data_IF_524865918020
#
_entry.id   IF_524865918020
#
_cell.length_a   1.000
_cell.length_b   1.000
_cell.length_c   1.000
_cell.angle_alpha   90.00
_cell.angle_beta   90.00
_cell.angle_gamma   90.00
#
_symmetry.space_group_name_H-M   'P 1'
#
loop_
_entity.id
_entity.type
_entity.pdbx_description
1 polymer ?
#
# COMPACT_ATOMS: atom_id res chain seq x y z
N UNK A 1 -4.99 16.59 10.48
CA UNK A 1 -3.94 16.03 11.38
C UNK A 1 -3.83 14.87 11.25
N UNK A 2 -2.32 14.89 10.55
CA UNK A 2 -1.75 13.46 10.41
C UNK A 2 -1.89 12.46 11.87
N UNK A 3 -2.03 11.22 11.27
CA UNK A 3 -2.41 9.97 12.31
C UNK A 3 -0.89 9.54 12.39
N UNK A 4 -0.50 9.38 13.64
CA UNK A 4 0.33 8.64 14.18
C UNK A 4 0.64 7.47 13.75
N UNK A 5 1.47 6.34 12.99
CA UNK A 5 1.30 5.27 13.19
C UNK A 5 0.79 4.03 14.33
N UNK A 6 0.67 4.41 15.24
CA UNK A 6 0.38 4.37 16.78
C UNK A 6 -0.81 4.51 16.84
N UNK A 7 -1.46 5.57 16.54
CA UNK A 7 -2.92 5.77 16.63
C UNK A 7 -4.19 5.40 15.90
N UNK A 8 -3.63 4.02 15.33
CA UNK A 8 -4.41 3.35 14.02
C UNK A 8 -4.75 2.24 14.46
N UNK A 9 -4.30 1.89 16.16
CA UNK A 9 -4.50 0.87 16.77
C UNK A 9 -5.57 -0.08 17.41
N UNK A 10 -6.51 -0.51 16.72
CA UNK A 10 -7.47 -1.21 17.87
C UNK A 10 -7.59 -2.58 18.95
N UNK A 11 -8.51 -3.24 19.37
CA UNK A 11 -8.28 -4.17 19.97
C UNK A 11 -8.62 -5.32 18.81
N UNK A 12 -7.87 -6.59 18.78
CA UNK A 12 -7.70 -7.57 18.23
C UNK A 12 -9.40 -8.23 18.00
N UNK A 13 -9.54 -8.30 17.23
CA UNK A 13 -11.22 -9.17 16.28
C UNK A 13 -11.04 -10.38 16.75
N UNK A 14 -12.30 -11.09 17.54
CA UNK A 14 -12.16 -12.26 18.09
C UNK A 14 -11.92 -12.90 16.24
N UNK A 15 -12.19 -12.67 15.50
CA UNK A 15 -12.18 -13.72 14.32
C UNK A 15 -10.88 -13.78 13.82
N UNK A 16 -9.74 -13.22 14.13
CA UNK A 16 -8.47 -12.75 13.97
C UNK A 16 -7.72 -13.74 14.66
N UNK A 17 -8.08 -13.51 16.11
CA UNK A 17 -7.04 -14.35 17.73
C UNK A 17 -6.45 -15.26 17.25
N UNK A 18 -4.79 -15.59 17.17
CA UNK A 18 -4.23 -16.75 17.19
C UNK A 18 -3.19 -17.15 18.41
N UNK A 19 -2.83 -18.36 18.53
CA UNK A 19 -1.85 -18.39 19.79
C UNK A 19 -0.22 -17.51 19.49
N UNK A 20 -0.68 -15.73 20.79
CA UNK A 20 0.31 -15.26 20.58
C UNK A 20 2.08 -15.78 21.29
N UNK A 21 1.82 -17.05 22.23
CA UNK A 21 3.06 -17.72 22.58
C UNK A 21 3.96 -18.16 21.05
N UNK A 22 3.15 -18.80 20.76
CA UNK A 22 3.78 -19.98 19.19
C UNK A 22 4.19 -18.64 18.57
N UNK A 23 3.46 -17.55 18.23
CA UNK A 23 3.99 -16.40 17.48
C UNK A 23 5.63 -15.96 17.93
N UNK A 24 5.50 -15.66 19.30
CA UNK A 24 6.68 -15.19 19.83
C UNK A 24 8.02 -16.35 19.68
N UNK A 25 7.43 -17.63 20.49
CA UNK A 25 8.90 -18.65 20.11
C UNK A 25 8.94 -18.80 18.56
N UNK A 26 8.33 -18.24 17.22
CA UNK A 26 8.57 -18.73 16.50
C UNK A 26 9.75 -17.35 16.26
N UNK A 27 8.89 -16.00 16.24
CA UNK A 27 9.66 -14.60 15.97
C UNK A 27 11.40 -14.85 16.93
N UNK A 28 10.77 -15.32 17.88
CA UNK A 28 12.94 -15.44 18.55
C UNK A 28 13.47 -15.85 18.12
N UNK A 29 13.18 -17.00 17.24
CA UNK A 29 14.09 -17.86 16.33
C UNK A 29 14.10 -17.14 15.12
N UNK A 30 13.17 -16.54 14.18
CA UNK A 30 13.39 -16.05 12.65
C UNK A 30 13.20 -14.81 12.47
N UNK A 31 12.89 -13.80 13.45
CA UNK A 31 13.53 -12.06 13.47
C UNK A 31 14.96 -12.17 14.33
N UNK A 32 15.94 -11.54 12.90
CA UNK A 32 16.83 -11.12 13.53
C UNK A 32 16.88 -10.03 14.94
N UNK A 33 17.37 -9.99 16.09
CA UNK A 33 17.89 -9.29 16.82
C UNK A 33 16.16 -8.98 17.60
N UNK A 34 15.51 -10.05 17.68
CA UNK A 34 14.22 -10.02 18.59
C UNK A 34 15.18 -10.40 20.33
N UNK A 35 13.74 -9.81 20.79
CA UNK A 35 14.41 -9.78 22.24
C UNK A 35 14.11 -11.19 23.20
N UNK A 36 14.64 -11.67 23.52
CA UNK A 36 15.27 -13.11 24.60
C UNK A 36 13.90 -13.14 25.20
N UNK A 37 13.06 -14.23 25.37
CA UNK A 37 12.41 -14.55 26.53
C UNK A 37 12.61 -14.67 27.92
N UNK A 38 14.05 -14.26 28.16
CA UNK A 38 13.80 -14.39 29.73
C UNK A 38 13.20 -13.18 30.51
N UNK A 39 13.43 -11.78 30.04
CA UNK A 39 13.06 -10.55 30.89
C UNK A 39 11.72 -9.59 29.68
N UNK A 40 11.02 -10.69 28.80
CA UNK A 40 10.51 -9.74 27.68
C UNK A 40 8.68 -10.03 27.96
N UNK A 41 8.03 -8.71 27.78
CA UNK A 41 6.41 -9.16 27.65
C UNK A 41 6.37 -8.57 26.58
N UNK A 42 5.18 -9.26 26.20
CA UNK A 42 4.84 -9.29 24.19
C UNK A 42 3.32 -9.34 24.52
N UNK A 43 3.21 -8.19 23.30
CA UNK A 43 1.75 -7.86 23.22
C UNK A 43 1.51 -7.71 21.72
N UNK A 44 0.55 -8.06 21.56
CA UNK A 44 -0.06 -7.78 20.02
C UNK A 44 -1.63 -6.82 20.34
N UNK A 45 -1.06 -6.08 19.07
CA UNK A 45 -3.05 -5.34 18.65
C UNK A 45 -2.84 -5.11 17.51
N UNK A 46 -3.90 -4.90 17.11
CA UNK A 46 -4.89 -4.83 15.30
C UNK A 46 -4.69 -3.60 15.39
N UNK A 47 -4.24 -3.43 13.84
CA UNK A 47 -4.68 -2.08 13.00
C UNK A 47 -6.47 -1.84 12.30
N UNK A 48 -6.72 -0.60 12.95
CA UNK A 48 -8.21 -0.50 12.60
C UNK A 48 -8.63 -0.51 10.98
N UNK A 49 -6.97 -0.63 10.10
CA UNK A 49 -7.36 0.41 8.71
C UNK A 49 -6.48 -0.99 8.03
N UNK A 50 -6.59 -1.54 6.70
CA UNK A 50 -6.14 -2.85 6.24
C UNK A 50 -7.49 -3.36 5.92
N UNK A 51 -8.18 -3.58 5.34
CA UNK A 51 -9.57 -4.25 5.09
C UNK A 51 -9.16 -5.92 4.27
N UNK A 52 -8.38 -5.48 3.60
CA UNK A 52 -8.32 -6.87 3.20
C UNK A 52 -7.23 -8.26 4.13
N UNK A 53 -5.74 -7.66 4.49
CA UNK A 53 -5.32 -8.73 4.93
C UNK A 53 -4.76 -8.38 6.57
N UNK A 54 -5.50 -8.99 7.43
CA UNK A 54 -5.31 -8.49 8.86
C UNK A 54 -3.64 -8.12 9.66
N UNK A 55 -3.39 -6.94 10.05
CA UNK A 55 -2.11 -6.13 10.40
C UNK A 55 -2.60 -6.28 11.53
N UNK A 56 -1.11 -6.39 12.30
CA UNK A 56 -0.97 -6.31 13.89
C UNK A 56 0.19 -5.87 14.11
N UNK A 57 0.15 -4.98 15.39
CA UNK A 57 1.32 -4.38 16.11
C UNK A 57 1.91 -5.59 17.24
N UNK A 58 3.37 -5.80 17.22
CA UNK A 58 3.67 -7.04 18.27
C UNK A 58 4.75 -6.18 18.78
N UNK A 59 4.54 -5.81 20.17
CA UNK A 59 5.63 -4.96 21.43
C UNK A 59 6.14 -6.29 21.63
N UNK A 60 7.38 -5.90 21.96
CA UNK A 60 8.36 -6.89 22.79
C UNK A 60 8.89 -6.36 23.95
N UNK A 61 8.60 -5.77 25.21
CA UNK A 61 9.65 -4.97 25.99
C UNK A 61 10.81 -6.27 26.64
N UNK A 62 11.79 -5.51 26.81
CA UNK A 62 13.17 -5.92 27.35
C UNK A 62 13.86 -4.78 28.04
N UNK A 63 13.87 -5.48 29.57
CA UNK A 63 14.58 -4.73 30.04
C UNK A 63 14.50 -2.72 30.58
N UNK A 64 13.09 -2.25 30.08
CA UNK A 64 12.93 -0.69 29.92
C UNK A 64 12.86 -0.52 28.64
N UNK A 65 13.18 -1.24 27.06
CA UNK A 65 13.41 -1.07 26.28
C UNK A 65 11.84 -1.24 25.35
N UNK A 66 11.51 -0.77 24.66
CA UNK A 66 9.90 -1.76 24.05
C UNK A 66 10.33 -1.83 22.54
N UNK A 67 10.87 -2.75 21.57
CA UNK A 67 10.80 -3.23 20.26
C UNK A 67 9.74 -3.27 19.64
N UNK A 68 9.54 -3.21 18.66
CA UNK A 68 8.34 -2.60 17.70
C UNK A 68 8.28 -3.87 15.85
N UNK A 69 6.95 -4.10 15.94
CA UNK A 69 7.11 -5.46 14.64
C UNK A 69 5.29 -5.21 14.30
N UNK A 70 5.57 -5.18 12.64
CA UNK A 70 4.23 -5.55 11.91
C UNK A 70 4.40 -6.92 11.82
N UNK A 71 3.17 -7.60 12.20
CA UNK A 71 2.69 -8.76 11.59
C UNK A 71 1.46 -8.59 10.65
N UNK A 72 1.69 -9.24 9.40
CA UNK A 72 0.43 -9.25 8.15
C UNK A 72 0.57 -10.60 7.35
N UNK A 73 -0.60 -10.75 7.86
CA UNK A 73 -1.32 -12.36 7.61
C UNK A 73 -2.66 -12.62 6.62
N UNK A 74 -2.67 -13.78 6.06
CA UNK A 74 -3.96 -13.96 5.57
C UNK A 74 -5.16 -14.50 6.49
N UNK A 75 -6.34 -13.75 6.26
CA UNK A 75 -7.69 -14.01 6.46
C UNK A 75 -7.52 -15.51 7.24
N UNK A 76 -8.43 -15.89 8.02
CA UNK A 76 -8.91 -17.17 8.20
C UNK A 76 -9.92 -17.79 7.18
N UNK A 77 -10.13 -19.13 7.36
CA UNK A 77 -11.39 -19.41 6.07
C UNK A 77 -10.40 -20.39 4.41
N UNK A 78 -11.80 -20.63 4.17
CA UNK A 78 -11.61 -20.99 2.65
C UNK A 78 -11.28 -19.23 1.43
N UNK A 79 -10.40 -19.05 1.29
CA UNK A 79 -10.35 -18.26 0.30
C UNK A 79 -10.45 -18.64 -1.29
N UNK A 80 -10.83 -17.51 -1.77
CA UNK A 80 -10.84 -17.68 -3.07
C UNK A 80 -9.11 -17.23 -3.67
N UNK A 81 -9.27 -18.13 -4.79
CA UNK A 81 -8.16 -18.23 -5.17
C UNK A 81 -7.43 -16.78 -5.91
N UNK A 82 -5.96 -17.28 -6.17
CA UNK A 82 -4.97 -15.65 -5.89
C UNK A 82 -5.48 -14.50 -4.97
N UNK A 83 -6.65 -14.30 -4.25
CA UNK A 83 -6.95 -13.46 -3.07
C UNK A 83 -5.94 -13.54 -1.74
N UNK A 84 -6.01 -12.56 -0.95
CA UNK A 84 -5.03 -12.15 0.00
C UNK A 84 -3.42 -13.03 -0.09
N UNK A 85 -2.76 -12.96 -1.36
CA UNK A 85 -1.01 -13.31 -1.35
C UNK A 85 0.01 -12.72 -0.79
N UNK A 86 0.22 -12.52 0.88
CA UNK A 86 0.79 -12.18 1.41
C UNK A 86 2.28 -12.44 1.01
N UNK A 87 2.40 -13.88 0.34
CA UNK A 87 3.61 -13.89 -0.10
C UNK A 87 4.01 -13.10 -0.85
N UNK A 88 3.40 -12.52 -2.14
CA UNK A 88 3.69 -11.82 -2.69
C UNK A 88 3.81 -10.28 -2.28
N UNK A 89 3.47 -9.53 -1.49
CA UNK A 89 3.75 -8.69 -0.48
C UNK A 89 4.89 -8.70 0.38
N UNK A 90 5.24 -10.19 0.71
CA UNK A 90 6.67 -10.55 1.49
C UNK A 90 8.04 -10.09 0.13
N UNK A 91 7.39 -10.83 -1.08
CA UNK A 91 8.66 -10.66 -1.96
C UNK A 91 8.93 -9.39 -2.29
N UNK A 92 8.03 -8.45 -2.60
CA UNK A 92 7.62 -7.31 -3.43
C UNK A 92 9.16 -6.56 -2.60
N UNK A 93 8.50 -6.49 -0.74
CA UNK A 93 8.81 -5.75 -0.21
C UNK A 93 10.78 -6.09 0.14
N UNK A 94 11.18 -7.03 0.30
CA UNK A 94 12.34 -7.70 0.12
C UNK A 94 12.77 -7.36 -0.65
N UNK A 95 12.57 -7.52 -2.13
CA UNK A 95 12.87 -7.53 -3.50
C UNK A 95 13.65 -5.66 -3.35
N UNK A 96 12.34 -4.64 -2.55
CA UNK A 96 12.72 -3.37 -2.84
C UNK A 96 13.85 -3.40 -2.04
N UNK A 97 13.88 -3.61 -0.53
CA UNK A 97 14.30 -2.70 0.55
C UNK A 97 15.70 -3.68 0.97
N UNK A 98 16.40 -5.07 0.14
CA UNK A 98 17.20 -5.78 0.14
C UNK A 98 18.12 -5.31 -1.29
N UNK A 99 17.70 -4.25 -1.92
CA UNK A 99 18.34 -3.88 -3.11
C UNK A 99 18.08 -2.60 -4.07
N UNK A 100 17.26 -1.39 -3.62
CA UNK A 100 16.86 -0.59 -3.77
C UNK A 100 16.79 0.61 -2.61
N UNK A 101 16.98 1.83 -3.31
CA UNK A 101 16.72 2.78 -1.99
C UNK A 101 15.36 3.13 -1.74
N UNK A 102 14.09 2.58 -2.60
CA UNK A 102 12.77 3.00 -2.12
C UNK A 102 12.33 2.50 -1.33
N UNK A 103 12.03 3.87 -0.01
CA UNK A 103 11.57 3.75 1.12
C UNK A 103 10.33 2.22 1.15
N UNK A 104 10.54 1.35 1.47
CA UNK A 104 9.33 -0.24 2.43
C UNK A 104 10.24 -0.41 3.73
N UNK A 105 9.07 -0.91 4.69
CA UNK A 105 9.32 -1.76 5.13
C UNK A 105 10.22 -2.58 5.55
N UNK A 106 11.37 -2.62 5.95
CA UNK A 106 12.23 -4.11 5.97
C UNK A 106 11.74 -5.62 6.70
N UNK A 107 10.99 -6.10 5.71
CA UNK A 107 10.93 -7.72 6.13
C UNK A 107 11.73 -8.53 7.06
N UNK A 108 11.36 -9.34 7.98
CA UNK A 108 12.37 -9.95 8.87
C UNK A 108 12.03 -12.03 8.37
N UNK A 109 10.87 -11.88 8.37
CA UNK A 109 10.78 -13.68 8.24
C UNK A 109 9.42 -13.55 7.83
N UNK A 110 9.18 -14.63 6.58
CA UNK A 110 7.57 -15.06 6.39
C UNK A 110 7.81 -16.46 6.33
N UNK A 111 6.31 -17.04 7.06
CA UNK A 111 5.89 -18.13 7.50
C UNK A 111 5.17 -19.08 6.39
N UNK A 112 5.01 -20.06 6.38
CA UNK A 112 3.94 -20.24 5.37
C UNK A 112 3.05 -22.07 6.52
N UNK A 113 3.79 -21.98 7.63
CA UNK A 113 3.61 -23.53 8.19
C UNK A 113 2.02 -22.71 9.33
N UNK A 114 1.03 -23.20 9.14
CA UNK A 114 -0.37 -23.19 9.54
C UNK A 114 -0.11 -23.30 10.66
N UNK A 115 0.21 -24.19 11.50
CA UNK A 115 0.79 -24.98 12.88
C UNK A 115 1.08 -23.62 13.55
N UNK A 116 2.04 -23.09 12.99
CA UNK A 116 2.31 -21.65 13.74
C UNK A 116 0.91 -20.39 14.63
N UNK A 117 0.28 -20.09 13.69
CA UNK A 117 -0.31 -18.91 13.54
C UNK A 117 -2.04 -19.43 13.03
N UNK A 118 -2.16 -20.42 12.76
CA UNK A 118 -3.28 -21.27 11.76
C UNK A 118 -3.30 -20.34 10.00
N UNK A 119 -2.57 -19.89 9.84
CA UNK A 119 -2.43 -19.18 8.53
C UNK A 119 -1.01 -18.74 8.33
N UNK A 120 -0.48 -18.55 6.65
CA UNK A 120 0.54 -17.82 6.59
C UNK A 120 0.89 -16.19 7.27
N UNK A 121 1.68 -15.83 7.20
CA UNK A 121 2.01 -14.40 7.60
C UNK A 121 3.60 -14.56 7.41
N UNK A 122 3.98 -12.41 7.19
CA UNK A 122 5.17 -12.44 7.27
C UNK A 122 5.42 -11.21 8.29
N UNK A 123 6.38 -11.38 9.06
CA UNK A 123 6.88 -9.85 9.64
C UNK A 123 7.94 -8.99 9.45
N UNK A 124 7.71 -7.50 9.56
CA UNK A 124 8.55 -6.70 9.02
C UNK A 124 8.28 -5.75 10.20
N UNK A 125 9.27 -4.51 9.97
CA UNK A 125 9.68 -3.49 10.60
C UNK A 125 8.31 -2.11 11.01
N UNK A 126 8.14 -2.37 11.79
CA UNK A 126 7.20 -0.73 12.41
C UNK A 126 7.81 0.36 12.09
N UNK A 127 7.20 1.28 11.28
CA UNK A 127 7.77 2.86 10.98
C UNK A 127 7.05 3.45 11.72
N UNK A 128 7.64 3.97 12.83
CA UNK A 128 7.41 5.35 13.86
C UNK A 128 6.98 6.22 12.50
N UNK A 129 5.75 6.82 12.56
CA UNK A 129 6.15 8.25 11.56
C UNK A 129 4.43 8.71 11.46
N UNK A 130 4.31 9.41 10.55
CA UNK A 130 3.14 9.84 10.06
C UNK A 130 2.48 9.70 8.89
N UNK A 131 0.71 9.62 8.65
CA UNK A 131 0.45 9.28 7.85
C UNK A 131 -0.64 10.52 7.65
N UNK A 132 -0.98 10.59 6.58
CA UNK A 132 -2.21 11.53 6.14
C UNK A 132 -3.16 11.22 5.36
N UNK A 133 -4.18 10.68 5.89
CA UNK A 133 -5.24 10.49 5.41
C UNK A 133 -5.87 11.63 5.00
N UNK A 134 -6.28 12.50 5.02
CA UNK A 134 -7.11 13.55 4.32
C UNK A 134 -5.87 14.09 3.28
N UNK A 135 -5.82 13.99 2.37
CA UNK A 135 -5.01 14.92 1.51
C UNK A 135 -4.87 16.26 1.31
N UNK A 136 -6.28 16.56 1.74
CA UNK A 136 -5.88 17.86 1.79
C UNK A 136 -4.86 18.79 3.29
N UNK A 137 -4.51 17.85 3.64
CA UNK A 137 -3.30 18.01 4.96
C UNK A 137 -3.81 19.26 5.85
N UNK A 138 -4.77 19.02 6.41
CA UNK A 138 -5.58 19.98 7.16
C UNK A 138 -4.61 20.02 8.55
N UNK A 139 -4.24 21.63 8.97
CA UNK A 139 -3.24 21.94 10.02
C UNK A 139 -1.49 22.21 9.33
N UNK A 140 -1.35 22.19 8.37
CA UNK A 140 -0.33 22.08 7.94
C UNK A 140 0.39 23.56 7.01
N UNK A 141 1.34 24.20 7.29
CA UNK A 141 1.55 25.58 6.60
C UNK A 141 1.68 25.44 5.60
N UNK A 142 1.49 26.15 4.63
CA UNK A 142 1.25 25.89 2.36
C UNK A 142 2.63 25.25 2.32
N UNK A 143 4.29 25.77 2.89
CA UNK A 143 5.28 25.47 2.45
C UNK A 143 5.64 24.04 2.79
N UNK A 144 4.51 23.03 4.25
CA UNK A 144 4.98 22.20 4.35
C UNK A 144 4.10 21.00 3.13
N UNK A 145 2.63 20.95 2.63
CA UNK A 145 2.26 21.03 2.27
C UNK A 145 2.94 20.90 0.63
N UNK A 146 3.92 21.81 0.21
CA UNK A 146 4.31 21.90 -0.69
C UNK A 146 4.93 20.91 -1.21
N UNK A 147 6.22 20.65 0.24
CA UNK A 147 7.24 19.75 0.62
C UNK A 147 6.89 17.96 0.60
N UNK A 148 5.51 17.79 1.25
CA UNK A 148 4.85 16.27 1.12
C UNK A 148 4.38 15.88 -0.27
N UNK A 149 3.93 16.71 -1.04
CA UNK A 149 3.22 16.58 -2.29
C UNK A 149 4.53 16.58 -3.62
N UNK A 150 5.67 17.10 -3.15
CA UNK A 150 6.97 17.04 -3.97
C UNK A 150 7.23 15.44 -3.60
N UNK A 151 7.85 15.56 -2.05
CA UNK A 151 8.07 13.94 -1.63
C UNK A 151 7.23 12.83 -2.26
N UNK A 152 6.32 12.94 -2.32
CA UNK A 152 5.08 11.93 -2.90
C UNK A 152 5.36 11.31 -4.42
N UNK A 153 5.45 12.68 -4.93
CA UNK A 153 5.90 12.72 -6.33
C UNK A 153 7.10 12.13 -6.64
N UNK A 154 8.63 12.30 -5.97
CA UNK A 154 9.74 11.80 -5.89
C UNK A 154 9.81 10.50 -5.92
N UNK A 155 9.06 9.78 -4.74
CA UNK A 155 9.28 8.72 -4.02
C UNK A 155 8.32 7.50 -4.99
N UNK A 156 7.52 8.19 -5.66
CA UNK A 156 6.33 7.37 -7.01
C UNK A 156 7.69 7.28 -8.10
N UNK A 157 8.21 8.15 -8.43
CA UNK A 157 9.44 8.08 -9.75
C UNK A 157 10.38 6.87 -9.03
N UNK A 158 10.92 7.03 -7.98
CA UNK A 158 12.09 6.28 -7.54
C UNK A 158 11.48 4.73 -7.83
N UNK A 159 10.16 4.87 -7.37
CA UNK A 159 9.32 3.03 -7.30
C UNK A 159 9.65 2.64 -9.00
N UNK A 160 8.91 3.76 -9.40
CA UNK A 160 8.95 3.82 -11.16
C UNK A 160 10.66 3.45 -11.96
N UNK A 161 11.47 3.96 -11.56
CA UNK A 161 12.88 3.75 -11.96
C UNK A 161 13.22 2.36 -11.88
N UNK A 162 12.74 1.50 -10.29
CA UNK A 162 13.44 0.37 -10.38
C UNK A 162 13.30 -0.40 -11.78
N UNK A 163 14.59 -1.67 -12.05
CA UNK A 163 15.16 -2.03 -12.98
C UNK A 163 14.55 -3.82 -11.96
N UNK A 164 12.99 -4.12 -12.44
CA UNK A 164 12.53 -5.39 -11.99
C UNK A 164 13.50 -6.26 -12.01
N UNK A 165 14.15 -6.47 -13.13
CA UNK A 165 14.36 -7.63 -13.35
C UNK A 165 16.48 -8.27 -12.57
N UNK A 166 16.75 -6.67 -12.65
CA UNK A 166 17.95 -6.94 -11.81
C UNK A 166 17.60 -7.11 -10.05
N UNK A 167 16.20 -6.77 -9.63
CA UNK A 167 16.27 -6.97 -8.15
C UNK A 167 15.09 -8.73 -7.89
N UNK A 168 15.36 -9.31 -9.02
CA UNK A 168 14.64 -10.42 -9.17
C UNK A 168 13.03 -10.82 -9.00
N UNK A 169 12.95 -9.61 -9.71
CA UNK A 169 10.93 -9.53 -9.61
C UNK A 169 10.85 -9.49 -11.49
N UNK A 170 11.31 -10.15 -12.04
CA UNK A 170 11.36 -10.34 -13.68
C UNK A 170 10.27 -10.95 -13.92
N UNK A 171 9.58 -11.67 -13.06
CA UNK A 171 8.73 -12.71 -13.04
C UNK A 171 7.44 -12.70 -12.13
N UNK A 172 7.89 -11.36 -11.00
CA UNK A 172 6.43 -10.61 -10.34
C UNK A 172 4.75 -10.87 -11.03
N UNK A 173 4.97 -10.16 -12.39
CA UNK A 173 3.50 -9.73 -12.99
C UNK A 173 3.49 -10.24 -14.15
N UNK A 174 2.60 -10.44 -14.61
CA UNK A 174 2.42 -9.80 -16.53
C UNK A 174 2.63 -8.74 -16.76
N UNK A 175 3.80 -8.26 -18.03
CA UNK A 175 3.99 -7.11 -18.28
C UNK A 175 3.03 -6.63 -19.04
N UNK A 176 3.04 -7.00 -20.41
CA UNK A 176 1.91 -6.96 -21.42
C UNK A 176 0.51 -6.67 -21.77
N UNK A 177 -0.14 -5.51 -22.02
CA UNK A 177 -1.49 -5.26 -22.31
C UNK A 177 -1.93 -4.80 -20.88
N UNK A 178 -1.78 -4.34 -19.85
CA UNK A 178 -1.74 -4.16 -18.59
C UNK A 178 -3.71 -3.47 -17.88
N UNK A 179 -3.51 -2.14 -18.89
CA UNK A 179 -4.53 -1.40 -18.80
C UNK A 179 -6.13 -2.12 -19.45
N UNK A 180 -5.63 -3.46 -20.67
CA UNK A 180 -5.92 -4.10 -20.92
C UNK A 180 -6.99 -5.04 -20.35
N UNK A 181 -5.74 -5.80 -19.62
CA UNK A 181 -6.37 -6.87 -18.38
C UNK A 181 -6.94 -6.39 -17.55
N UNK A 182 -6.42 -5.20 -17.22
CA UNK A 182 -7.43 -4.42 -16.14
C UNK A 182 -8.50 -3.99 -16.53
N UNK A 183 -9.14 -3.62 -17.43
CA UNK A 183 -10.37 -3.33 -17.48
C UNK A 183 -11.31 -4.42 -18.14
N UNK A 184 -10.63 -5.96 -18.80
CA UNK A 184 -11.67 -7.33 -18.75
C UNK A 184 -11.46 -7.46 -17.67
N UNK A 185 -10.85 -7.49 -16.40
CA UNK A 185 -11.08 -8.39 -15.23
C UNK A 185 -12.00 -7.62 -14.22
N UNK A 186 -11.87 -6.21 -14.17
CA UNK A 186 -12.94 -5.32 -13.11
C UNK A 186 -14.25 -5.73 -14.18
N UNK A 187 -14.35 -5.49 -15.54
CA UNK A 187 -15.50 -5.78 -16.19
C UNK A 187 -16.05 -7.19 -15.80
N UNK A 188 -15.45 -8.20 -15.66
CA UNK A 188 -16.08 -9.32 -15.16
C UNK A 188 -16.47 -9.48 -13.84
N UNK A 189 -15.65 -9.23 -12.87
CA UNK A 189 -16.06 -8.66 -12.09
C UNK A 189 -17.03 -8.22 -11.64
N UNK A 190 -17.46 -7.01 -12.00
CA UNK A 190 -18.68 -5.82 -12.53
C UNK A 190 -19.81 -6.87 -12.34
N UNK A 191 -19.66 -7.43 -13.63
CA UNK A 191 -21.24 -8.34 -13.88
C UNK A 191 -21.55 -9.40 -13.38
N UNK A 192 -20.48 -10.23 -12.69
CA UNK A 192 -20.26 -11.32 -11.59
C UNK A 192 -21.38 -10.89 -10.34
N UNK A 193 -20.80 -9.67 -9.81
CA UNK A 193 -21.46 -9.08 -8.50
C UNK A 193 -23.11 -8.51 -8.55
N UNK A 194 -23.20 -8.28 -9.98
CA UNK A 194 -24.48 -8.12 -10.59
C UNK A 194 -25.85 -9.17 -10.87
N UNK A 195 -24.77 -10.53 -11.24
CA UNK A 195 -25.67 -11.51 -12.24
C UNK A 195 -27.24 -12.29 -11.56
N UNK A 196 -26.85 -12.05 -10.08
CA UNK A 196 -28.12 -13.13 -9.24
C UNK A 196 -28.65 -11.78 -9.03
N UNK A 197 -29.03 -10.77 -9.24
CA UNK A 197 -29.73 -9.63 -8.40
C UNK A 197 -29.31 -9.32 -6.92
N UNK A 198 -28.23 -9.73 -6.82
CA UNK A 198 -27.39 -9.45 -5.42
C UNK A 198 -27.60 -7.91 -4.86
N UNK A 199 -27.08 -7.34 -5.88
CA UNK A 199 -26.66 -6.11 -6.01
C UNK A 199 -27.74 -5.23 -7.79
N UNK A 200 -28.56 -4.32 -7.53
CA UNK A 200 -28.77 -3.92 -8.67
C UNK A 200 -27.48 -3.31 -9.54
N UNK A 201 -27.56 -3.71 -10.88
CA UNK A 201 -26.70 -2.93 -11.76
C UNK A 201 -26.88 -1.59 -12.22
N UNK A 202 -25.69 -1.00 -12.88
CA UNK A 202 -25.85 0.62 -12.83
C UNK A 202 -24.97 0.44 -14.35
N UNK A 203 -26.27 1.39 -14.88
CA UNK A 203 -25.72 1.38 -16.30
C UNK A 203 -24.86 2.07 -17.18
N UNK A 204 -24.49 3.19 -15.74
CA UNK A 204 -23.26 3.76 -16.21
C UNK A 204 -22.10 3.19 -16.15
N UNK A 205 -21.98 2.53 -15.22
CA UNK A 205 -20.97 1.20 -15.05
C UNK A 205 -20.41 0.64 -16.43
N UNK A 206 -21.31 0.04 -16.93
CA UNK A 206 -21.57 -0.81 -18.52
C UNK A 206 -21.24 0.00 -19.16
N UNK A 207 -21.60 0.84 -19.69
CA UNK A 207 -21.53 2.02 -20.46
C UNK A 207 -19.91 2.50 -20.37
N UNK A 208 -18.97 2.58 -18.98
CA UNK A 208 -17.91 3.18 -18.77
C UNK A 208 -16.97 2.15 -18.84
N UNK A 209 -17.62 0.72 -18.98
CA UNK A 209 -16.38 -0.81 -19.06
C UNK A 209 -16.96 -0.84 -20.78
N UNK A 210 -17.72 -0.55 -21.30
CA UNK A 210 -17.43 -0.35 -22.57
C UNK A 210 -16.57 0.72 -23.14
N UNK A 211 -16.57 2.17 -22.95
CA UNK A 211 -15.90 3.00 -23.33
C UNK A 211 -14.38 2.64 -23.00
N UNK A 212 -14.03 2.34 -22.28
CA UNK A 212 -12.58 1.97 -21.77
C UNK A 212 -12.02 0.67 -22.66
N UNK A 213 -13.08 -0.15 -22.78
CA UNK A 213 -12.50 -1.49 -23.48
C UNK A 213 -12.49 -0.99 -24.97
N UNK A 214 -13.01 0.19 -25.32
CA UNK A 214 -12.53 0.82 -27.04
C UNK A 214 -11.56 2.01 -26.85
N UNK A 215 -10.88 2.08 -25.56
CA UNK A 215 -10.10 3.38 -25.45
C UNK A 215 -8.58 3.18 -24.92
N UNK A 216 -8.44 1.67 -24.72
CA UNK A 216 -7.31 1.25 -24.05
C UNK A 216 -6.39 2.32 -25.03
N UNK A 217 -5.29 2.96 -24.25
CA UNK A 217 -4.14 3.57 -24.69
C UNK A 217 -2.99 2.94 -25.74
N UNK A 218 -2.51 3.42 -26.29
CA UNK A 218 -1.89 2.57 -27.53
C UNK A 218 -0.40 2.29 -27.06
N UNK A 219 0.06 3.18 -25.87
CA UNK A 219 1.15 3.02 -24.90
C UNK A 219 1.23 2.16 -23.86
N UNK A 220 -0.16 1.34 -23.77
CA UNK A 220 -0.23 0.25 -22.62
C UNK A 220 0.89 -0.38 -22.55
N UNK A 221 1.70 -0.97 -23.98
CA UNK A 221 2.86 -1.62 -23.88
C UNK A 221 3.95 -0.88 -23.44
N UNK A 222 4.37 0.25 -23.33
CA UNK A 222 5.37 1.20 -22.97
C UNK A 222 5.89 1.74 -21.85
N UNK A 223 4.97 1.26 -20.80
CA UNK A 223 5.54 1.77 -19.65
C UNK A 223 5.57 1.15 -18.64
N UNK A 224 6.04 0.03 -19.17
CA UNK A 224 6.07 -1.62 -18.02
C UNK A 224 7.40 -1.44 -17.03
N UNK A 225 6.43 -1.60 -15.81
CA UNK A 225 7.45 -1.63 -14.67
C UNK A 225 6.73 -2.26 -13.57
N UNK A 226 7.45 -1.78 -12.34
CA UNK A 226 6.72 -1.91 -11.17
C UNK A 226 5.76 -1.32 -11.04
N UNK A 227 3.98 -1.35 -10.52
CA UNK A 227 3.26 -1.04 -10.34
C UNK A 227 2.60 -1.09 -8.59
N UNK A 228 2.81 -0.32 -7.88
CA UNK A 228 1.71 -0.54 -6.41
C UNK A 228 0.81 -0.85 -6.43
N UNK A 229 -0.19 -0.90 -7.71
CA UNK A 229 -1.98 -0.68 -7.85
C UNK A 229 -2.98 0.30 -6.90
N UNK A 230 -2.03 0.37 -5.50
CA UNK A 230 -2.71 1.40 -4.44
C UNK A 230 -1.97 2.57 -4.23
N UNK A 231 -1.42 3.35 -5.16
CA UNK A 231 -0.24 4.79 -4.51
C UNK A 231 -1.02 5.83 -4.00
N UNK A 232 -1.43 6.50 -3.15
CA UNK A 232 -1.89 7.12 -2.48
C UNK A 232 -1.20 7.95 -0.98
N UNK A 233 -1.30 9.55 -0.83
CA UNK A 233 -0.93 9.95 0.17
C UNK A 233 -1.36 9.07 1.61
N UNK A 234 -2.39 8.48 1.69
CA UNK A 234 -2.44 7.79 2.77
C UNK A 234 -1.92 6.12 3.36
N UNK A 235 -1.44 5.70 2.11
CA UNK A 235 -0.37 4.79 1.89
C UNK A 235 1.17 5.45 1.85
N UNK A 236 1.38 6.19 2.27
CA UNK A 236 2.72 6.52 2.49
C UNK A 236 2.98 6.52 4.13
N UNK A 237 4.21 7.02 4.76
CA UNK A 237 4.64 6.99 6.38
C UNK A 237 5.69 7.91 6.02
N UNK A 238 5.39 8.77 6.27
CA UNK A 238 6.35 10.17 6.89
C UNK A 238 7.04 10.14 7.86
N UNK A 239 8.47 10.55 7.85
CA UNK A 239 9.28 10.47 9.02
C UNK A 239 8.42 11.58 10.19
N UNK A 240 8.17 10.76 11.17
CA UNK A 240 8.05 11.57 12.49
C UNK A 240 7.99 13.70 12.72
N UNK A 241 8.53 13.90 12.14
CA UNK A 241 9.27 15.58 11.91
C UNK A 241 9.30 16.27 10.88
N UNK A 242 10.02 15.09 9.96
CA UNK A 242 10.29 15.83 8.55
C UNK A 242 9.38 15.31 7.81
N UNK A 243 9.72 15.88 6.56
CA UNK A 243 8.28 15.72 5.48
C UNK A 243 9.02 14.93 3.87
N UNK A 244 9.95 14.09 4.76
CA UNK A 244 10.50 12.91 3.90
C UNK A 244 9.57 11.55 4.00
N UNK A 245 9.13 10.78 2.92
CA UNK A 245 9.04 9.25 3.31
C UNK A 245 9.85 8.59 3.72
N UNK A 246 9.30 7.61 4.79
CA UNK A 246 10.01 6.31 5.21
C UNK A 246 9.71 4.95 4.97
N UNK A 247 8.19 5.08 4.54
CA UNK A 247 7.97 3.83 3.62
C UNK A 247 6.46 3.87 2.96
N UNK A 248 6.81 2.95 1.80
CA UNK A 248 5.36 2.79 1.16
C UNK A 248 4.69 1.89 1.81
N UNK A 249 3.35 1.88 1.46
CA UNK A 249 2.73 0.61 2.45
C UNK A 249 1.94 -0.15 1.16
N UNK A 250 1.00 -1.48 1.91
CA UNK A 250 -0.08 -1.71 1.32
C UNK A 250 0.25 -2.37 -0.50
N UNK A 251 1.37 -3.24 0.15
CA UNK A 251 1.50 -4.02 -1.42
C UNK A 251 0.84 -4.88 -2.17
N UNK A 252 -0.36 -4.84 -1.73
CA UNK A 252 -1.16 -6.22 -2.02
C UNK A 252 -1.79 -5.88 -3.93
N UNK A 253 -1.82 -5.17 -4.30
CA UNK A 253 -2.58 -4.88 -5.28
C UNK A 253 -1.15 -5.34 -6.86
N UNK A 254 0.01 -5.12 -5.94
CA UNK A 254 1.13 -4.85 -6.63
C UNK A 254 1.26 -5.81 -7.58
N UNK A 255 1.99 -5.55 -8.70
CA UNK A 255 2.25 -6.59 -9.93
C UNK A 255 3.03 -5.71 -11.02
N UNK A 256 3.77 -6.01 -11.95
CA UNK A 256 4.56 -5.85 -13.49
C UNK A 256 3.23 -5.29 -14.31
N UNK A 257 3.51 -4.42 -14.83
CA UNK A 257 2.45 -3.49 -15.83
C UNK A 257 2.80 -2.12 -15.90
N UNK A 258 1.67 -1.18 -16.51
CA UNK A 258 1.85 0.10 -16.81
C UNK A 258 1.88 0.95 -15.60
N UNK A 259 3.00 1.53 -15.77
CA UNK A 259 3.52 2.83 -14.64
C UNK A 259 2.29 3.87 -14.28
N UNK A 260 1.66 4.25 -15.45
CA UNK A 260 0.98 5.21 -15.41
C UNK A 260 -0.42 5.07 -14.83
N UNK A 261 -0.82 3.72 -14.26
CA UNK A 261 -1.63 3.88 -13.36
C UNK A 261 -1.96 4.50 -12.22
N UNK A 262 -0.20 4.02 -11.97
CA UNK A 262 -0.46 4.35 -10.45
C UNK A 262 -0.40 6.02 -10.02
N UNK A 263 0.32 6.67 -11.23
CA UNK A 263 0.60 8.19 -11.74
C UNK A 263 -1.35 8.78 -11.95
N UNK A 264 -1.76 8.00 -12.19
CA UNK A 264 -3.26 8.55 -12.54
C UNK A 264 -3.91 8.71 -11.26
N UNK A 265 -3.83 7.35 -10.33
CA UNK A 265 -4.59 6.98 -9.13
C UNK A 265 -3.52 7.63 -7.91
N UNK A 266 -2.54 8.32 -7.98
CA UNK A 266 -1.66 9.27 -6.98
C UNK A 266 -2.62 10.76 -7.30
N UNK A 267 -3.11 10.75 -8.26
CA UNK A 267 -4.06 12.21 -8.74
C UNK A 267 -5.58 11.95 -8.35
N UNK A 268 -5.96 10.72 -7.63
CA UNK A 268 -7.30 10.45 -7.55
C UNK A 268 -8.18 12.62 -6.75
N UNK A 269 -7.12 12.44 -5.79
CA UNK A 269 -7.58 13.93 -5.34
C UNK A 269 -8.09 14.87 -6.12
N UNK A 270 -7.29 15.16 -7.13
CA UNK A 270 -7.62 16.47 -7.67
C UNK A 270 -9.21 16.29 -8.29
N UNK A 271 -9.15 15.03 -9.23
CA UNK A 271 -10.43 14.96 -9.53
C UNK A 271 -11.93 14.71 -9.19
N UNK A 272 -11.44 13.56 -7.68
CA UNK A 272 -12.40 13.23 -6.97
C UNK A 272 -12.25 13.42 -5.65
N UNK A 273 -13.20 13.61 -4.64
CA UNK A 273 -13.20 14.13 -2.75
C UNK A 273 -13.47 12.87 -2.17
N UNK A 274 -12.91 11.37 -2.15
CA UNK A 274 -13.61 10.20 -1.66
C UNK A 274 -13.50 10.04 -0.12
N UNK A 275 -14.59 10.43 0.40
CA UNK A 275 -14.71 10.41 1.97
C UNK A 275 -14.91 8.87 2.03
N UNK A 276 -14.09 7.91 2.41
CA UNK A 276 -14.21 6.56 2.99
C UNK A 276 -14.84 6.36 3.99
N UNK A 277 -15.41 6.83 5.10
CA UNK A 277 -16.02 6.95 6.39
C UNK A 277 -17.53 7.31 5.63
N UNK A 278 -18.23 7.77 5.25
CA UNK A 278 -19.05 8.05 5.14
C UNK A 278 -19.66 7.70 3.95
N UNK A 279 -18.80 6.97 3.10
CA UNK A 279 -19.17 6.95 1.65
C UNK A 279 -20.00 7.80 0.62
N UNK A 280 -19.21 9.09 0.69
CA UNK A 280 -19.72 10.25 0.09
C UNK A 280 -18.70 10.64 -1.26
N UNK A 281 -19.36 10.43 -2.37
CA UNK A 281 -18.33 11.49 -3.85
C UNK A 281 -18.63 12.50 -3.88
N UNK A 282 -17.65 13.48 -3.20
CA UNK A 282 -17.51 14.97 -3.55
C UNK A 282 -16.88 15.04 -4.66
N UNK A 283 -16.51 16.32 -5.21
CA UNK A 283 -15.38 17.27 -6.15
C UNK A 283 -14.15 17.46 -6.01
N UNK A 284 -13.30 16.97 -6.79
CA UNK A 284 -12.01 16.95 -6.39
C UNK A 284 -11.72 18.92 -5.58
N UNK A 285 -10.11 18.71 -6.17
CA UNK A 285 -9.39 20.05 -6.31
C UNK A 285 -9.59 20.98 -7.54
N UNK A 286 -9.97 19.93 -8.46
CA UNK A 286 -9.65 21.16 -9.45
C UNK A 286 -11.26 21.81 -10.03
N UNK A 287 -12.26 20.98 -9.18
CA UNK A 287 -13.75 21.35 -9.52
C UNK A 287 -14.23 22.26 -8.10
N UNK A 288 -13.21 22.44 -7.37
CA UNK A 288 -13.97 23.09 -5.64
C UNK A 288 -12.98 24.53 -5.81
N UNK A 289 -11.84 23.96 -4.90
CA UNK A 289 -10.26 25.06 -5.05
C UNK A 289 -9.08 23.39 -4.22
N UNK A 290 -7.95 24.08 -4.76
CA UNK A 290 -6.69 23.66 -4.64
C UNK A 290 -6.15 24.40 -3.09
N UNK A 291 -6.34 23.25 -2.04
CA UNK A 291 -5.90 24.26 -1.09
C UNK A 291 -4.31 24.63 -0.80
N UNK A 292 -4.03 25.89 -0.15
CA UNK A 292 -2.71 26.81 -0.40
C UNK A 292 -1.42 25.59 0.01
N UNK A 293 -0.67 26.07 -1.16
CA UNK A 293 0.38 24.83 -0.73
C UNK A 293 0.45 23.65 -1.16
N UNK A 294 -0.93 23.23 -1.44
CA UNK A 294 -0.49 21.61 -2.48
C UNK A 294 -0.45 22.25 -3.91
N UNK A 295 0.48 21.86 -4.63
CA UNK A 295 0.78 21.72 -5.67
C UNK A 295 -0.67 21.75 -7.11
N UNK A 296 -0.90 21.92 -8.08
CA UNK A 296 -1.73 21.76 -9.18
C UNK A 296 -1.20 20.67 -10.00
N UNK A 297 -2.64 19.63 -10.31
CA UNK A 297 -2.26 18.04 -11.29
C UNK A 297 -0.80 18.49 -11.72
N UNK A 298 -0.74 19.82 -12.72
CA UNK A 298 0.17 19.63 -13.84
C UNK A 298 1.47 19.94 -13.16
N UNK A 299 1.96 20.80 -11.92
CA UNK A 299 3.00 20.71 -10.63
C UNK A 299 3.07 19.55 -10.55
N UNK A 300 2.30 18.92 -9.91
CA UNK A 300 2.39 17.55 -9.29
C UNK A 300 3.42 16.40 -10.05
N UNK A 301 2.20 16.50 -11.52
CA UNK A 301 2.75 15.88 -12.56
C UNK A 301 4.73 15.72 -13.16
N UNK A 302 4.84 17.38 -13.43
CA UNK A 302 5.97 18.09 -14.09
C UNK A 302 7.34 17.67 -12.90
N UNK A 303 7.11 17.45 -11.59
CA UNK A 303 7.23 17.05 -10.24
C UNK A 303 8.02 15.49 -10.81
N UNK A 304 6.84 14.95 -10.38
CA UNK A 304 6.94 13.47 -10.79
C UNK A 304 7.74 13.07 -12.44
N UNK A 305 7.72 13.46 -13.32
CA UNK A 305 8.42 13.87 -14.88
C UNK A 305 9.60 14.20 -14.37
N UNK A 306 10.48 15.01 -13.69
CA UNK A 306 11.33 15.55 -13.70
C UNK A 306 12.19 14.79 -12.83
N UNK A 307 11.40 13.78 -11.36
CA UNK A 307 11.98 13.32 -10.71
C UNK A 307 12.56 11.15 -11.59
N UNK A 308 11.50 11.30 -12.65
CA UNK A 308 11.50 10.10 -13.62
C UNK A 308 12.91 10.49 -14.55
N UNK A 309 13.02 11.22 -14.89
CA UNK A 309 14.69 11.24 -15.87
C UNK A 309 15.84 10.94 -15.05
N UNK A 310 15.63 9.60 -15.52
CA UNK A 310 17.41 9.01 -15.04
C UNK A 310 18.86 9.94 -15.28
N UNK A 311 18.73 10.42 -14.27
CA UNK A 311 20.49 11.22 -14.39
C UNK A 311 21.65 9.77 -14.77
N UNK A 312 21.94 10.31 -16.00
CA UNK A 312 23.12 9.26 -16.37
C UNK A 312 24.13 9.25 -15.24
N UNK A 313 24.38 8.75 -14.46
CA UNK A 313 25.37 8.61 -13.94
C UNK A 313 27.22 8.58 -14.49
#
# INVERSE_FOLDING_TARGET
MANRTYDLLGQVQTAHQFDHDSLFRYASVHVPGFPSPAASTFTVKQFGHGQSNPTFLLEVGNGGSVKRYVLRKKPPGKLLQSAHAVDREYQVLRALGEHTEVPVPKVFCWCMDASVIGTDFYIMEFLEGRIFMDPKLPGLAPERREAIYRETAKVLAALHSVDVDAIGLGKYGRRDNYCKRQVERWTKQYIASTGDNRYPSNPKMLELAHWLQQHIPSEDSSGEGIVHGDFRIDNVVFHPIEDRVIGILDWELSTLGNQMTDVAYSCLAYIVDINHENQQVGKGFELTRIPEGIPSQAEYLAEYCAASVKNPL
#
